data_IF_483556258507
#
_entry.id   IF_483556258507
#
_cell.length_a   1.000
_cell.length_b   1.000
_cell.length_c   1.000
_cell.angle_alpha   90.00
_cell.angle_beta   90.00
_cell.angle_gamma   90.00
#
_symmetry.space_group_name_H-M   'P 1'
#
loop_
_entity.id
_entity.type
_entity.pdbx_description
1 polymer ?
#
# COMPACT_ATOMS: atom_id res chain seq x y z
N UNK A 1 -43.45 23.29 -15.58
CA UNK A 1 -43.58 24.66 -15.75
C UNK A 1 -43.07 25.45 -13.98
N UNK A 2 -41.89 25.59 -14.18
CA UNK A 2 -41.24 26.86 -13.21
C UNK A 2 -39.57 26.27 -12.71
N UNK A 3 -39.22 27.42 -13.53
CA UNK A 3 -37.42 27.52 -13.68
C UNK A 3 -37.04 27.99 -12.49
N UNK A 4 -35.78 27.41 -11.54
CA UNK A 4 -34.96 28.08 -10.73
C UNK A 4 -33.21 28.25 -11.63
N UNK A 5 -33.28 29.37 -11.54
CA UNK A 5 -31.74 29.77 -12.00
C UNK A 5 -30.99 30.34 -10.79
N UNK A 6 -29.59 30.25 -10.75
CA UNK A 6 -29.21 30.68 -9.54
C UNK A 6 -27.76 30.74 -9.23
N UNK A 7 -27.24 31.39 -10.13
CA UNK A 7 -25.86 32.30 -10.03
C UNK A 7 -24.49 31.65 -9.50
N UNK A 8 -23.50 31.93 -10.68
CA UNK A 8 -22.32 31.85 -10.70
C UNK A 8 -21.51 32.73 -9.49
N UNK A 9 -20.08 31.91 -9.15
CA UNK A 9 -19.18 32.25 -8.63
C UNK A 9 -17.97 32.06 -8.60
N UNK A 10 -17.09 33.05 -9.80
CA UNK A 10 -16.00 33.13 -10.18
C UNK A 10 -14.82 33.85 -8.84
N UNK A 11 -13.41 32.99 -8.96
CA UNK A 11 -12.51 33.58 -8.12
C UNK A 11 -12.02 32.07 -7.56
N UNK A 12 -10.17 32.18 -7.80
CA UNK A 12 -9.33 32.66 -8.40
C UNK A 12 -8.15 31.86 -8.00
N UNK A 13 -7.49 31.81 -9.09
CA UNK A 13 -6.23 31.29 -9.10
C UNK A 13 -4.96 31.82 -8.27
N UNK A 14 -4.27 31.17 -7.31
CA UNK A 14 -2.66 31.46 -7.10
C UNK A 14 -2.41 30.47 -7.13
N UNK A 15 -1.39 30.83 -8.22
CA UNK A 15 -0.29 29.47 -8.58
C UNK A 15 1.04 29.79 -7.55
N UNK A 16 1.42 29.34 -7.12
CA UNK A 16 3.19 29.64 -6.63
C UNK A 16 3.88 28.69 -6.69
N UNK A 17 4.66 28.58 -7.75
CA UNK A 17 5.81 28.14 -8.09
C UNK A 17 7.23 28.13 -7.26
N UNK A 18 7.58 27.77 -6.43
CA UNK A 18 9.11 28.36 -5.62
C UNK A 18 9.94 27.40 -6.51
N UNK A 19 10.62 27.70 -7.04
CA UNK A 19 11.92 27.06 -7.69
C UNK A 19 13.15 27.96 -6.28
N UNK A 20 13.40 26.24 -6.07
CA UNK A 20 14.88 27.17 -5.68
C UNK A 20 16.11 26.02 -5.88
N UNK A 21 16.62 26.39 -6.81
CA UNK A 21 18.07 26.04 -7.27
C UNK A 21 19.00 26.36 -6.19
N UNK A 22 19.90 25.26 -5.47
CA UNK A 22 20.93 25.38 -4.57
C UNK A 22 22.08 24.56 -4.72
N UNK A 23 23.08 24.86 -6.25
CA UNK A 23 23.87 24.10 -6.33
C UNK A 23 24.91 24.43 -5.33
N UNK A 24 25.81 23.37 -4.32
CA UNK A 24 26.78 23.83 -3.80
C UNK A 24 27.99 22.61 -4.44
N UNK A 25 29.03 23.19 -4.63
CA UNK A 25 30.09 22.14 -5.38
C UNK A 25 31.24 22.13 -4.15
N UNK A 26 31.66 20.86 -4.11
CA UNK A 26 32.96 20.74 -3.36
C UNK A 26 33.55 19.22 -3.60
N UNK A 27 34.43 19.57 -4.14
CA UNK A 27 35.94 19.12 -4.26
C UNK A 27 36.73 18.60 -3.38
N UNK A 28 36.78 17.22 -3.50
CA UNK A 28 37.88 16.54 -2.67
C UNK A 28 37.88 14.76 -2.75
N UNK A 29 39.14 14.80 -3.59
CA UNK A 29 39.63 13.67 -3.12
C UNK A 29 40.10 12.93 -2.32
N UNK A 30 40.25 11.48 -1.86
CA UNK A 30 41.22 10.74 -1.20
C UNK A 30 40.85 9.69 -1.17
N UNK A 31 42.00 8.75 -1.96
CA UNK A 31 41.86 7.02 -2.38
C UNK A 31 41.70 6.47 -1.13
N UNK A 32 40.95 4.89 -1.47
CA UNK A 32 40.91 3.95 -0.14
C UNK A 32 40.13 3.09 -1.38
N UNK A 33 41.21 1.84 -1.03
CA UNK A 33 41.01 0.32 -0.78
C UNK A 33 39.96 -0.37 -2.22
N UNK A 34 40.10 -1.31 -3.10
CA UNK A 34 39.08 -2.02 -3.34
C UNK A 34 38.30 -3.26 -2.49
N UNK A 35 36.99 -2.44 -2.13
CA UNK A 35 36.76 -3.91 -1.37
C UNK A 35 35.22 -3.76 -2.17
N UNK A 36 34.97 -5.58 -2.56
CA UNK A 36 34.10 -6.34 -3.32
C UNK A 36 32.74 -5.21 -3.39
N UNK A 37 32.40 -4.71 -4.70
CA UNK A 37 31.16 -3.46 -4.69
C UNK A 37 30.38 -5.50 -5.61
N UNK A 38 29.86 -5.78 -3.81
CA UNK A 38 28.59 -6.55 -4.82
C UNK A 38 27.68 -6.02 -5.30
N UNK A 39 27.57 -6.31 -6.69
CA UNK A 39 27.01 -4.84 -7.63
C UNK A 39 25.11 -6.03 -7.15
N UNK A 40 24.45 -5.29 -6.14
CA UNK A 40 23.15 -5.91 -6.04
C UNK A 40 22.63 -5.05 -7.46
N UNK A 41 22.25 -6.02 -8.10
CA UNK A 41 21.74 -5.91 -9.46
C UNK A 41 20.34 -5.06 -9.20
N UNK A 42 20.03 -3.77 -9.10
CA UNK A 42 18.89 -2.87 -9.09
C UNK A 42 17.90 -3.81 -10.40
N UNK A 43 17.32 -4.48 -9.98
CA UNK A 43 16.12 -4.40 -10.91
C UNK A 43 15.84 -2.79 -10.90
N UNK A 44 14.94 -3.26 -12.14
CA UNK A 44 14.75 -1.49 -12.63
C UNK A 44 13.73 -1.15 -12.02
N UNK A 45 13.40 -0.64 -10.07
CA UNK A 45 12.47 -0.97 -9.61
C UNK A 45 12.51 1.21 -9.40
N UNK A 46 11.45 1.42 -8.90
CA UNK A 46 11.07 2.47 -8.98
C UNK A 46 11.99 3.41 -7.81
N UNK A 47 12.43 4.80 -8.16
CA UNK A 47 12.68 5.79 -7.25
C UNK A 47 12.26 5.89 -6.00
N UNK A 48 13.29 5.96 -4.76
CA UNK A 48 12.83 5.83 -3.75
C UNK A 48 11.77 7.23 -3.13
N UNK A 49 12.21 8.46 -3.74
CA UNK A 49 11.11 9.28 -4.05
C UNK A 49 9.38 9.10 -4.94
N UNK A 50 9.80 8.16 -5.50
CA UNK A 50 8.58 7.68 -6.37
C UNK A 50 7.59 6.48 -5.60
N UNK A 51 8.73 6.09 -4.58
CA UNK A 51 8.43 4.51 -4.10
C UNK A 51 7.39 5.77 -2.54
N UNK A 52 8.21 6.49 -2.18
CA UNK A 52 7.13 7.14 -1.09
C UNK A 52 6.35 8.09 -1.40
N UNK A 53 6.14 8.41 -2.71
CA UNK A 53 4.60 8.76 -3.09
C UNK A 53 3.78 7.34 -3.30
N UNK A 54 4.01 6.52 -3.93
CA UNK A 54 2.73 5.13 -4.12
C UNK A 54 2.83 4.85 -2.60
N UNK A 55 3.68 4.69 -1.73
CA UNK A 55 3.24 4.49 -0.71
C UNK A 55 2.12 5.28 0.33
N UNK A 56 2.51 6.71 -0.03
CA UNK A 56 1.89 8.30 0.27
C UNK A 56 0.43 8.04 -0.20
N UNK A 57 0.45 7.28 -1.19
CA UNK A 57 -1.06 7.18 -2.18
C UNK A 57 -1.67 5.77 -1.43
N UNK A 58 -1.29 4.77 -1.56
CA UNK A 58 -2.16 3.73 -0.97
C UNK A 58 -2.48 3.79 0.53
N UNK A 59 -1.50 4.49 1.80
CA UNK A 59 -1.95 4.70 2.37
C UNK A 59 -3.17 5.88 2.72
N UNK A 60 -3.16 6.63 1.84
CA UNK A 60 -4.31 7.84 2.11
C UNK A 60 -5.68 7.48 1.37
N UNK A 61 -5.26 6.36 0.72
CA UNK A 61 -6.49 5.38 0.00
C UNK A 61 -7.27 4.50 1.11
N UNK A 62 -6.27 3.93 1.78
CA UNK A 62 -6.61 2.60 2.60
C UNK A 62 -7.36 3.96 4.44
N UNK A 63 -7.09 5.37 4.27
CA UNK A 63 -7.71 5.84 5.15
C UNK A 63 -9.04 6.55 5.40
N UNK A 64 -9.04 6.52 3.92
CA UNK A 64 -10.37 6.65 3.42
C UNK A 64 -11.26 5.83 3.57
N UNK A 65 -11.02 4.48 3.26
CA UNK A 65 -11.79 3.88 3.78
C UNK A 65 -12.07 3.41 4.99
N UNK A 66 -13.10 3.71 5.62
CA UNK A 66 -14.13 3.60 6.56
C UNK A 66 -13.65 2.82 7.46
N UNK A 67 -13.26 2.59 8.47
CA UNK A 67 -12.60 2.05 9.65
C UNK A 67 -13.54 2.31 11.04
N UNK A 68 -15.13 3.44 10.99
CA UNK A 68 -15.26 4.07 12.03
C UNK A 68 -15.25 3.13 13.13
N UNK A 69 -15.18 3.18 14.15
CA UNK A 69 -14.83 2.76 15.62
C UNK A 69 -14.39 1.21 15.83
N UNK A 70 -13.18 1.12 14.46
CA UNK A 70 -13.32 -0.76 14.40
C UNK A 70 -11.97 -0.69 15.26
N UNK A 71 -11.75 -1.63 16.32
CA UNK A 71 -10.34 -1.27 16.72
C UNK A 71 -9.28 -2.30 16.01
N UNK A 72 -8.33 -1.43 15.76
CA UNK A 72 -6.96 -2.05 14.56
C UNK A 72 -6.46 -3.17 15.25
N UNK A 73 -5.82 -3.90 14.57
CA UNK A 73 -5.07 -4.91 15.14
C UNK A 73 -3.69 -4.92 14.28
N UNK A 74 -3.71 -4.70 13.38
CA UNK A 74 -2.49 -4.83 12.57
C UNK A 74 -2.33 -3.97 11.41
N UNK A 75 -1.18 -3.28 10.75
CA UNK A 75 -1.76 -2.62 9.70
C UNK A 75 0.21 -2.12 8.95
N UNK A 76 0.28 -2.27 7.77
CA UNK A 76 1.59 -2.47 7.33
C UNK A 76 1.82 -1.65 5.91
N UNK A 77 2.68 -1.30 5.40
CA UNK A 77 2.74 -0.98 3.58
C UNK A 77 4.25 -0.99 3.50
N UNK A 78 4.18 -1.80 2.38
CA UNK A 78 5.05 -2.88 1.68
C UNK A 78 5.00 -2.70 -0.06
N UNK A 79 6.27 -3.04 -0.70
CA UNK A 79 6.44 -2.97 -1.86
C UNK A 79 5.79 -4.09 -2.53
N UNK A 80 4.88 -3.91 -3.52
CA UNK A 80 4.68 -4.96 -4.12
C UNK A 80 5.29 -6.30 -4.85
N UNK A 81 6.73 -5.98 -5.11
CA UNK A 81 7.63 -7.08 -4.91
C UNK A 81 8.18 -8.02 -3.95
N UNK A 82 8.26 -7.26 -2.39
CA UNK A 82 8.07 -8.09 -1.43
C UNK A 82 7.04 -8.92 -0.79
N UNK A 83 6.02 -8.24 -1.32
CA UNK A 83 4.44 -9.26 -1.01
C UNK A 83 4.51 -8.34 0.83
N UNK A 84 3.05 -8.86 1.21
CA UNK A 84 2.58 -9.02 2.66
C UNK A 84 3.12 -10.42 2.91
N UNK A 85 3.49 -10.78 4.16
CA UNK A 85 3.10 -12.08 4.60
C UNK A 85 3.20 -12.13 6.10
N UNK A 86 2.28 -12.26 6.73
CA UNK A 86 1.78 -12.01 7.89
C UNK A 86 0.86 -12.79 8.68
N UNK A 87 1.12 -13.51 9.54
CA UNK A 87 0.36 -14.61 10.63
C UNK A 87 -0.36 -13.73 11.97
N UNK A 88 -1.57 -13.18 12.02
CA UNK A 88 -1.77 -11.95 13.04
C UNK A 88 -2.25 -12.79 14.37
N UNK A 89 -1.71 -11.75 15.34
CA UNK A 89 -2.67 -12.41 16.09
C UNK A 89 -4.03 -12.16 16.48
N UNK A 90 -4.66 -13.56 15.89
CA UNK A 90 -6.92 -13.18 16.06
C UNK A 90 -7.24 -14.27 16.95
N UNK A 91 -8.35 -13.67 17.40
CA UNK A 91 -8.98 -14.30 18.59
C UNK A 91 -9.66 -15.48 18.04
N UNK A 92 -10.08 -16.89 18.25
CA UNK A 92 -10.82 -17.43 17.49
C UNK A 92 -12.28 -17.36 17.81
N UNK A 93 -12.98 -17.21 16.50
CA UNK A 93 -14.39 -16.87 16.53
C UNK A 93 -14.95 -15.78 16.40
N UNK A 94 -13.98 -14.86 16.56
CA UNK A 94 -13.78 -13.29 16.60
C UNK A 94 -14.02 -12.74 14.61
N UNK A 95 -14.77 -12.41 13.99
CA UNK A 95 -14.58 -11.40 13.08
C UNK A 95 -13.80 -10.37 12.78
N UNK A 96 -12.86 -10.56 11.89
CA UNK A 96 -11.85 -9.42 10.97
C UNK A 96 -12.33 -9.10 10.11
N UNK A 97 -11.77 -7.80 9.73
CA UNK A 97 -11.52 -7.16 8.09
C UNK A 97 -10.17 -6.82 8.02
N UNK A 98 -10.05 -7.92 6.55
CA UNK A 98 -8.97 -7.06 5.98
C UNK A 98 -9.30 -6.33 5.20
N UNK A 99 -8.60 -5.30 4.82
CA UNK A 99 -8.84 -3.85 3.79
C UNK A 99 -7.23 -4.34 3.44
N UNK A 100 -7.13 -4.13 2.11
CA UNK A 100 -6.10 -3.59 0.90
C UNK A 100 -6.33 -3.12 0.02
N UNK A 101 -4.95 -1.74 0.06
CA UNK A 101 -4.84 -1.38 -1.21
C UNK A 101 -3.57 -1.07 -2.20
N UNK A 102 -3.66 -1.56 -3.42
CA UNK A 102 -2.68 -1.27 -4.14
C UNK A 102 -2.38 0.03 -4.86
N UNK A 103 -1.37 0.60 -5.21
CA UNK A 103 -0.59 1.56 -5.94
C UNK A 103 0.70 1.51 -6.79
N UNK A 104 0.21 1.26 -8.05
CA UNK A 104 1.18 1.48 -9.10
C UNK A 104 0.70 0.67 -10.53
N UNK A 105 0.89 -0.34 -10.77
CA UNK A 105 0.75 -1.08 -11.78
C UNK A 105 0.62 -2.61 -11.70
N UNK A 106 -0.27 -3.52 -12.65
CA UNK A 106 -0.88 -4.20 -12.23
C UNK A 106 -1.56 -4.80 -11.39
N UNK A 107 -1.63 -6.46 -10.80
CA UNK A 107 -2.59 -6.68 -10.13
C UNK A 107 -1.30 -7.14 -8.93
N UNK A 108 -2.26 -7.62 -7.93
CA UNK A 108 -1.53 -8.20 -6.24
C UNK A 108 -2.64 -9.31 -6.38
N UNK A 109 -2.30 -10.41 -5.34
CA UNK A 109 -3.81 -11.25 -5.04
C UNK A 109 -3.08 -11.53 -3.59
N UNK A 110 -4.59 -11.37 -2.56
CA UNK A 110 -4.90 -11.29 -1.56
C UNK A 110 -5.20 -13.30 -1.33
N UNK A 111 -4.21 -13.68 -0.11
CA UNK A 111 -4.56 -14.84 0.19
C UNK A 111 -5.20 -15.22 2.00
N UNK A 112 -6.04 -15.31 2.17
CA UNK A 112 -6.31 -15.91 3.14
C UNK A 112 -6.44 -17.87 3.57
N UNK A 113 -5.68 -18.47 4.60
CA UNK A 113 -5.25 -19.42 4.60
C UNK A 113 -5.62 -19.18 6.42
N UNK A 114 -6.85 -20.21 6.61
CA UNK A 114 -7.22 -20.63 7.80
C UNK A 114 -6.17 -21.34 8.93
N UNK A 115 -6.10 -21.44 9.71
CA UNK A 115 -5.23 -22.65 10.50
C UNK A 115 -6.16 -23.48 10.90
N UNK A 116 -7.17 -23.26 11.05
CA UNK A 116 -8.28 -24.68 10.84
C UNK A 116 -8.00 -25.66 9.76
N UNK A 117 -7.99 -27.08 9.83
CA UNK A 117 -7.09 -27.88 9.15
C UNK A 117 -8.47 -28.49 8.41
N UNK A 118 -8.30 -28.79 7.14
CA UNK A 118 -9.10 -28.49 5.67
C UNK A 118 -10.01 -27.45 5.87
N UNK A 119 -10.09 -26.10 6.33
CA UNK A 119 -10.93 -25.13 5.60
C UNK A 119 -10.06 -24.56 4.42
N UNK A 120 -10.88 -23.96 3.54
CA UNK A 120 -10.27 -23.45 2.03
C UNK A 120 -9.86 -22.49 2.41
N UNK A 121 -8.95 -22.55 1.14
CA UNK A 121 -8.42 -21.41 1.12
C UNK A 121 -8.65 -20.01 0.27
N UNK A 122 -9.07 -19.12 1.03
CA UNK A 122 -9.48 -18.05 -0.38
C UNK A 122 -8.14 -16.99 -0.91
N UNK A 123 -9.00 -16.87 -1.91
CA UNK A 123 -7.84 -15.87 -2.98
C UNK A 123 -8.68 -14.62 -3.60
N UNK A 124 -8.30 -13.29 -3.51
CA UNK A 124 -8.90 -12.10 -3.96
C UNK A 124 -7.89 -11.08 -4.86
N UNK A 125 -8.31 -10.40 -6.29
CA UNK A 125 -7.57 -9.99 -6.68
C UNK A 125 -7.22 -8.49 -5.96
N UNK A 126 -6.08 -7.44 -6.33
CA UNK A 126 -6.26 -6.42 -5.66
C UNK A 126 -5.68 -5.62 -6.67
N UNK A 127 -6.37 -4.70 -7.25
CA UNK A 127 -5.63 -4.46 -8.78
C UNK A 127 -4.88 -2.90 -8.02
N UNK A 128 -3.91 -2.59 -8.76
CA UNK A 128 -2.61 -1.56 -8.72
C UNK A 128 -2.90 -0.17 -8.78
N UNK A 129 -4.39 0.14 -8.69
CA UNK A 129 -5.26 1.32 -9.00
C UNK A 129 -5.61 2.11 -8.23
N UNK A 130 -5.15 1.78 -6.41
CA UNK A 130 -5.42 2.72 -5.53
C UNK A 130 -7.58 2.29 -5.11
N UNK A 131 -7.50 1.19 -6.12
CA UNK A 131 -9.00 0.71 -5.34
C UNK A 131 -9.21 -0.09 -4.05
N UNK A 132 -9.89 0.18 -3.24
CA UNK A 132 -10.19 -0.52 -1.99
C UNK A 132 -10.52 -1.75 -2.03
N UNK A 133 -9.84 -2.99 -1.85
CA UNK A 133 -10.57 -4.56 -1.80
C UNK A 133 -10.07 -4.79 -0.10
N UNK A 134 -11.88 -5.37 0.32
CA UNK A 134 -11.74 -5.83 1.12
C UNK A 134 -12.07 -7.74 1.90
N UNK A 135 -11.59 -8.35 2.40
CA UNK A 135 -12.28 -9.52 3.13
C UNK A 135 -12.25 -10.01 4.33
N UNK A 136 -13.54 -10.22 4.92
CA UNK A 136 -13.76 -10.67 6.19
C UNK A 136 -13.61 -11.94 6.26
N UNK A 137 -13.13 -12.07 7.25
CA UNK A 137 -12.50 -13.61 7.92
C UNK A 137 -12.81 -13.76 9.30
N UNK A 138 -13.17 -14.86 9.80
CA UNK A 138 -13.26 -15.40 11.32
C UNK A 138 -11.60 -15.81 11.90
N UNK A 139 -11.06 -15.28 12.81
CA UNK A 139 -9.96 -15.78 13.82
C UNK A 139 -9.82 -16.77 14.08
N UNK A 140 -8.91 -17.33 14.09
CA UNK A 140 -8.26 -18.68 14.64
C UNK A 140 -6.55 -18.27 14.83
N UNK A 141 -6.47 -19.55 15.95
CA UNK A 141 -4.88 -19.68 15.69
C UNK A 141 -4.28 -19.75 14.44
N UNK A 142 -3.32 -19.39 13.99
CA UNK A 142 -2.63 -19.64 12.54
C UNK A 142 -3.10 -19.58 11.25
N UNK A 143 -3.75 -18.31 11.85
CA UNK A 143 -4.44 -17.87 10.23
C UNK A 143 -3.45 -16.94 9.52
N UNK A 144 -2.93 -17.16 8.14
CA UNK A 144 -2.04 -16.99 7.44
C UNK A 144 -2.80 -15.94 6.42
N UNK A 145 -1.90 -14.68 6.30
CA UNK A 145 -2.52 -13.67 5.48
C UNK A 145 -1.65 -13.42 4.41
N UNK A 146 -1.36 -13.53 3.30
CA UNK A 146 -0.06 -13.35 2.06
C UNK A 146 -0.76 -12.31 1.23
N UNK A 147 0.17 -11.58 0.46
CA UNK A 147 -0.72 -10.47 -0.46
C UNK A 147 0.92 -10.65 -1.80
N UNK A 148 0.69 -11.39 -2.66
CA UNK A 148 1.59 -11.13 -3.97
C UNK A 148 1.33 -10.95 -4.91
N UNK A 149 2.22 -9.91 -5.51
CA UNK A 149 2.40 -8.68 -6.82
C UNK A 149 1.82 -10.57 -7.95
N UNK A 150 1.50 -10.09 -8.59
CA UNK A 150 1.49 -11.13 -10.01
C UNK A 150 2.84 -10.83 -10.77
N UNK A 151 3.18 -11.54 -11.97
CA UNK A 151 4.07 -11.40 -12.68
C UNK A 151 4.08 -9.87 -13.29
N UNK A 152 4.98 -9.24 -13.48
CA UNK A 152 5.09 -7.68 -13.83
C UNK A 152 4.32 -6.88 -12.87
N UNK A 153 3.95 -6.83 -11.79
CA UNK A 153 3.06 -5.77 -10.97
C UNK A 153 4.06 -4.96 -9.80
N UNK A 154 4.17 -3.77 -9.70
CA UNK A 154 4.57 -3.20 -9.45
C UNK A 154 4.50 -2.02 -8.42
N UNK A 155 4.84 -1.27 -7.30
CA UNK A 155 4.07 -0.48 -6.70
C UNK A 155 4.30 -0.45 -4.94
N UNK A 156 3.49 -0.26 -4.42
CA UNK A 156 3.31 -0.24 -3.54
C UNK A 156 1.80 -0.70 -2.39
N UNK A 157 1.60 -1.80 -1.76
CA UNK A 157 0.60 -2.03 -1.22
C UNK A 157 0.24 -1.45 0.71
N UNK A 158 -0.43 -0.56 0.70
CA UNK A 158 -0.94 -0.54 1.52
C UNK A 158 -2.40 -1.50 2.22
N UNK A 159 -2.22 -2.35 3.89
CA UNK A 159 -2.89 -2.95 4.49
C UNK A 159 -3.86 -2.91 6.00
N UNK A 160 -4.73 -3.14 6.43
CA UNK A 160 -5.01 -3.23 7.59
C UNK A 160 -6.11 -4.13 8.10
N UNK A 161 -5.83 -4.42 9.02
CA UNK A 161 -6.92 -5.85 9.90
C UNK A 161 -7.08 -4.77 11.42
N UNK A 162 -8.66 -5.17 11.13
CA UNK A 162 -9.53 -4.03 12.08
C UNK A 162 -10.20 -5.46 12.83
N UNK A 163 -11.01 -5.59 13.71
CA UNK A 163 -11.84 -6.37 14.48
C UNK A 163 -12.94 -5.70 13.67
N UNK A 164 -14.18 -6.38 13.42
CA UNK A 164 -15.76 -6.35 12.98
C UNK A 164 -16.28 -6.10 14.23
#
# INVERSE_FOLDING_TARGET
>A
MRFGVGRAGVLAAVLVSVCLTGCTAGTGGSGGQPHHRVTASASPGATPAAERKLAAQARAALDASGAGHASMVESGVERVSEGVHTEPGTQSGRVYRLTVVCAGQGTAKVTLTSGTPGAPVRARAVPCDRSEVFERFTGARGVRIDVDGDTGATGMIAWRINKV
#
